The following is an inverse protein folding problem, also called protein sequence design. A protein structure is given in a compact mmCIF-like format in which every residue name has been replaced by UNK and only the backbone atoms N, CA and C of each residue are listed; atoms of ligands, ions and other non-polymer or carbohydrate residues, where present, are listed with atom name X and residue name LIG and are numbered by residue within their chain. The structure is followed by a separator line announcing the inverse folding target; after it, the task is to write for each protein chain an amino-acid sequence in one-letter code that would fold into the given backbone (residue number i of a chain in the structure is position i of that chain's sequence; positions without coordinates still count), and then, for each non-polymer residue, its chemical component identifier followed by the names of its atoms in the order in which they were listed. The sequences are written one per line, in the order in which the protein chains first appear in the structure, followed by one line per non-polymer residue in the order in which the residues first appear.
data_IF_206993927677
#
_entry.id   IF_206993927677
#
_cell.length_a   1.000
_cell.length_b   1.000
_cell.length_c   1.000
_cell.angle_alpha   90.00
_cell.angle_beta   90.00
_cell.angle_gamma   90.00
#
_symmetry.space_group_name_H-M   'P 1'
#
loop_
_entity.id
_entity.type
_entity.pdbx_description
1 polymer ?
#
# COMPACT_ATOMS: atom_id res chain seq x y z
N UNK A 1 -15.94 1.27 5.24
CA UNK A 1 -16.05 2.02 4.57
C UNK A 1 -15.26 2.99 4.26
N UNK A 2 -13.63 2.97 3.70
CA UNK A 2 -12.96 3.82 3.76
C UNK A 2 -12.67 5.16 2.88
N UNK A 3 -13.79 4.50 1.56
CA UNK A 3 -14.08 5.49 0.10
C UNK A 3 -14.79 6.99 0.74
N UNK A 4 -16.00 6.97 2.18
CA UNK A 4 -16.67 7.59 2.21
C UNK A 4 -15.40 8.64 3.27
N UNK A 5 -14.35 8.40 3.64
CA UNK A 5 -13.72 8.87 4.59
C UNK A 5 -13.21 10.28 3.35
N UNK A 6 -12.74 10.00 2.35
CA UNK A 6 -11.60 10.48 1.33
C UNK A 6 -12.79 11.54 0.03
N UNK A 7 -14.57 11.54 0.25
CA UNK A 7 -14.73 12.40 -0.66
C UNK A 7 -15.72 13.72 -0.05
N UNK A 8 -15.21 13.82 1.28
CA UNK A 8 -15.38 14.99 1.87
C UNK A 8 -14.93 15.10 3.39
N UNK A 9 -12.79 14.77 3.61
CA UNK A 9 -12.60 15.37 4.36
C UNK A 9 -11.79 16.43 4.04
N UNK A 10 -12.07 17.70 4.85
CA UNK A 10 -11.10 19.07 4.49
C UNK A 10 -10.25 18.79 5.12
N UNK A 11 -9.11 19.43 4.84
CA UNK A 11 -7.32 19.49 5.11
C UNK A 11 -8.15 19.75 7.33
N UNK A 12 -8.84 20.40 7.94
CA UNK A 12 -9.05 20.51 9.25
C UNK A 12 -9.46 19.40 10.06
N UNK A 13 -10.58 18.44 8.98
CA UNK A 13 -10.94 17.14 9.61
C UNK A 13 -9.97 16.15 9.72
N UNK A 14 -8.72 15.93 8.59
CA UNK A 14 -7.61 15.39 9.27
C UNK A 14 -6.63 15.99 10.05
N UNK A 15 -6.56 17.33 10.20
CA UNK A 15 -5.81 17.36 11.39
C UNK A 15 -6.37 16.95 12.66
N UNK A 16 -7.73 17.45 12.79
CA UNK A 16 -8.15 17.19 13.94
C UNK A 16 -8.01 15.43 14.31
N UNK A 17 -8.44 14.81 13.40
CA UNK A 17 -8.06 13.38 13.86
C UNK A 17 -6.54 12.52 14.27
N UNK A 18 -5.48 13.62 13.62
CA UNK A 18 -4.04 13.42 13.65
C UNK A 18 -4.02 14.16 15.07
N UNK A 19 -5.11 14.47 15.88
CA UNK A 19 -4.75 15.69 16.74
C UNK A 19 -3.31 16.86 16.70
N UNK A 20 -3.60 17.40 15.27
CA UNK A 20 -2.99 17.97 14.94
C UNK A 20 -3.59 19.70 14.14
N UNK A 21 -4.82 19.55 15.10
CA UNK A 21 -6.01 20.95 15.01
C UNK A 21 -5.41 21.97 15.15
N UNK A 22 -4.02 22.50 16.04
CA UNK A 22 -3.37 23.69 16.41
C UNK A 22 -2.44 24.18 14.78
N UNK A 23 -2.02 23.29 14.14
CA UNK A 23 -1.96 23.98 13.08
C UNK A 23 -2.44 24.07 11.49
N UNK A 24 -4.16 23.99 11.93
CA UNK A 24 -4.89 24.20 10.68
C UNK A 24 -5.36 25.57 10.60
N UNK A 25 -4.99 26.49 11.09
CA UNK A 25 -5.33 28.07 11.03
C UNK A 25 -3.86 28.24 9.78
N UNK A 26 -2.68 27.92 10.50
CA UNK A 26 -1.67 28.28 9.22
C UNK A 26 -1.87 28.05 8.29
N UNK A 27 -2.11 26.71 7.91
CA UNK A 27 -2.53 26.01 6.78
C UNK A 27 -3.53 26.89 5.76
N UNK A 28 -4.55 27.29 6.68
CA UNK A 28 -6.00 28.22 5.55
C UNK A 28 -5.00 29.48 5.79
N UNK A 29 -4.59 29.92 6.93
CA UNK A 29 -3.96 31.36 6.05
C UNK A 29 -2.65 31.55 4.60
N UNK A 30 -2.23 30.34 4.82
CA UNK A 30 -1.23 30.09 3.88
C UNK A 30 -2.33 29.59 2.22
N UNK A 31 -3.37 29.63 2.39
CA UNK A 31 -4.24 29.22 1.40
C UNK A 31 -3.72 27.50 0.45
N UNK A 32 -3.24 26.89 1.93
CA UNK A 32 -2.79 25.95 1.66
C UNK A 32 -3.91 24.47 1.45
N UNK A 33 -4.54 24.31 0.64
CA UNK A 33 -5.62 23.51 0.80
C UNK A 33 -5.02 21.44 0.48
N UNK A 34 -5.95 21.08 0.78
CA UNK A 34 -5.74 19.23 1.37
C UNK A 34 -4.61 18.94 -0.35
N UNK A 35 -5.26 19.07 -1.21
CA UNK A 35 -4.05 18.84 -2.56
C UNK A 35 -3.30 19.24 -2.71
N UNK A 36 -2.64 20.29 -2.25
CA UNK A 36 -1.17 21.13 -2.35
C UNK A 36 -0.88 20.45 -0.61
N UNK A 37 -1.42 20.33 0.28
CA UNK A 37 -0.77 19.71 1.42
C UNK A 37 -0.47 18.07 1.52
N UNK A 38 -0.74 17.61 -0.20
CA UNK A 38 0.23 16.02 0.08
C UNK A 38 0.97 16.17 -0.82
N UNK A 39 1.48 17.60 -1.36
CA UNK A 39 2.67 17.75 -2.40
C UNK A 39 3.61 18.10 -1.16
N UNK A 40 3.39 18.51 0.09
CA UNK A 40 4.56 19.14 0.91
C UNK A 40 5.33 18.09 1.16
N UNK A 41 6.84 18.60 1.42
CA UNK A 41 8.08 17.55 2.07
C UNK A 41 8.54 18.43 3.28
N UNK A 42 9.45 17.38 3.95
CA UNK A 42 9.98 18.41 5.66
C UNK A 42 10.42 19.23 5.73
N UNK A 43 10.96 19.70 4.25
CA UNK A 43 11.74 21.37 4.19
C UNK A 43 10.30 21.89 4.23
N UNK A 44 9.11 21.91 3.03
CA UNK A 44 8.03 22.64 3.36
C UNK A 44 7.51 22.99 4.51
N UNK A 45 7.71 21.57 5.34
CA UNK A 45 6.51 22.20 6.60
C UNK A 45 7.69 22.74 7.47
N UNK A 46 8.74 23.07 7.30
CA UNK A 46 9.42 23.53 8.44
C UNK A 46 9.52 25.02 8.07
N UNK A 47 9.22 25.26 6.60
CA UNK A 47 9.15 27.03 6.10
C UNK A 47 7.82 27.28 6.52
N UNK A 48 7.08 26.93 6.84
CA UNK A 48 5.43 26.73 6.90
C UNK A 48 5.43 27.10 8.83
N UNK A 49 6.71 26.75 9.25
CA UNK A 49 6.66 26.56 10.49
C UNK A 49 6.14 25.70 11.48
N UNK A 50 6.30 24.43 10.84
CA UNK A 50 5.94 23.40 11.99
C UNK A 50 7.38 22.84 12.66
N UNK A 51 7.61 23.46 13.25
CA UNK A 51 9.11 22.66 13.54
C UNK A 51 9.11 21.69 14.47
N UNK A 52 8.15 21.21 14.92
CA UNK A 52 8.36 20.37 15.84
C UNK A 52 7.95 18.65 15.04
N UNK A 53 9.03 18.09 15.38
CA UNK A 53 9.33 17.05 14.62
C UNK A 53 8.36 15.83 14.54
N UNK A 54 7.44 15.40 15.80
CA UNK A 54 6.37 14.98 15.79
C UNK A 54 5.67 15.04 14.91
N UNK A 55 5.03 16.34 15.02
CA UNK A 55 3.88 16.75 14.32
C UNK A 55 4.29 16.76 12.56
N UNK A 56 5.61 17.21 12.64
CA UNK A 56 6.28 17.25 10.99
C UNK A 56 5.98 15.77 10.09
N UNK A 57 6.45 14.49 11.42
CA UNK A 57 6.67 13.02 11.14
C UNK A 57 5.18 12.38 11.14
N UNK A 58 4.03 13.16 11.57
CA UNK A 58 2.77 12.54 11.64
C UNK A 58 2.07 12.88 9.59
N UNK A 59 2.20 14.24 9.71
CA UNK A 59 1.91 14.86 8.47
C UNK A 59 2.51 14.22 7.48
N UNK A 60 4.02 13.91 7.59
CA UNK A 60 4.23 13.49 6.17
C UNK A 60 3.43 11.80 6.12
N UNK A 61 3.41 10.80 7.45
CA UNK A 61 2.99 9.72 6.86
C UNK A 61 1.64 9.63 6.72
N UNK A 62 0.81 10.75 6.95
CA UNK A 62 -0.50 10.76 6.18
C UNK A 62 -0.20 11.46 5.08
N UNK A 63 0.54 11.79 4.55
CA UNK A 63 0.62 12.37 2.97
C UNK A 63 1.17 11.29 2.21
N UNK A 64 2.23 10.56 2.90
CA UNK A 64 2.39 8.95 1.85
C UNK A 64 1.27 8.09 2.00
N UNK A 65 0.40 8.05 2.98
CA UNK A 65 -0.62 7.01 3.19
C UNK A 65 -1.68 7.41 2.05
N UNK A 66 -2.63 8.17 2.42
CA UNK A 66 -3.21 9.28 1.16
C UNK A 66 -2.72 9.56 -0.35
N UNK A 67 -1.40 9.40 -0.58
CA UNK A 67 -1.25 9.19 -1.87
C UNK A 67 -1.19 7.68 -2.19
N UNK A 68 -1.29 6.90 -1.49
CA UNK A 68 -0.59 5.22 -2.02
C UNK A 68 -2.37 5.04 -2.48
N UNK A 69 -3.27 5.36 -1.44
CA UNK A 69 -4.08 4.76 -1.89
C UNK A 69 -4.54 5.60 -3.39
N UNK A 70 -4.65 6.54 -3.35
CA UNK A 70 -5.17 7.23 -4.61
C UNK A 70 -4.44 6.87 -5.86
N UNK A 71 -3.18 5.79 -5.82
CA UNK A 71 -2.45 4.77 -6.73
C UNK A 71 -3.08 3.48 -7.21
N UNK A 72 -3.98 3.14 -5.84
CA UNK A 72 -4.05 1.39 -6.07
C UNK A 72 -5.68 1.50 -6.46
N UNK A 73 -6.33 2.89 -6.89
CA UNK A 73 -7.54 2.84 -7.92
C UNK A 73 -7.21 3.11 -9.19
N UNK A 74 -5.64 2.76 -9.34
CA UNK A 74 -5.64 3.02 -10.78
C UNK A 74 -4.19 1.86 -11.26
N UNK A 75 -4.35 1.03 -10.54
CA UNK A 75 -3.84 -0.36 -10.55
C UNK A 75 -4.71 -1.60 -11.53
N UNK A 76 -3.73 -1.55 -13.60
CA UNK A 76 -4.51 -2.19 -14.22
C UNK A 76 -4.22 -3.79 -13.35
N UNK A 77 -2.95 -4.01 -12.57
CA UNK A 77 -2.73 -5.22 -12.53
C UNK A 77 -3.39 -6.16 -11.72
N UNK A 78 -4.24 -5.41 -10.89
CA UNK A 78 -5.68 -6.25 -10.08
C UNK A 78 -6.50 -7.23 -11.33
N UNK A 79 -5.88 -7.17 -12.82
CA UNK A 79 -7.34 -7.93 -13.98
C UNK A 79 -6.48 -9.08 -14.19
N UNK A 80 -4.98 -9.45 -13.61
CA UNK A 80 -4.59 -10.79 -14.11
C UNK A 80 -4.54 -11.65 -13.56
N UNK A 81 -5.79 -12.11 -12.60
CA UNK A 81 -6.00 -12.96 -11.56
C UNK A 81 -6.88 -13.94 -11.82
N UNK A 82 -7.39 -14.09 -12.95
CA UNK A 82 -8.64 -15.03 -13.34
C UNK A 82 -8.43 -15.84 -14.56
N UNK A 83 -7.40 -15.96 -15.30
CA UNK A 83 -7.28 -16.95 -16.54
C UNK A 83 -5.88 -17.80 -16.56
N UNK A 84 -6.00 -18.49 -15.95
CA UNK A 84 -5.15 -19.67 -16.27
C UNK A 84 -5.63 -21.44 -15.39
N UNK A 85 -7.35 -20.98 -15.20
CA UNK A 85 -7.68 -22.50 -15.11
C UNK A 85 -8.18 -23.11 -16.89
N UNK A 86 -7.42 -24.52 -17.10
CA UNK A 86 -7.71 -25.18 -17.53
C UNK A 86 -6.69 -25.47 -19.18
N UNK A 87 -5.93 -26.02 -18.64
CA UNK A 87 -4.98 -27.08 -20.26
C UNK A 87 -4.01 -27.80 -19.62
N UNK A 88 -3.95 -28.99 -19.51
CA UNK A 88 -3.51 -30.01 -19.81
C UNK A 88 -2.00 -29.90 -19.25
N UNK A 89 -1.17 -30.59 -18.32
CA UNK A 89 -0.05 -31.71 -18.30
C UNK A 89 -0.45 -32.78 -17.25
N UNK A 90 -0.86 -33.87 -18.31
CA UNK A 90 -1.09 -35.17 -18.11
C UNK A 90 0.30 -35.56 -18.53
N UNK A 91 0.93 -36.58 -18.13
CA UNK A 91 2.01 -37.74 -18.62
C UNK A 91 3.47 -37.16 -17.92
N UNK A 92 3.69 -37.64 -16.36
CA UNK A 92 4.88 -39.04 -16.42
C UNK A 92 4.80 -40.14 -15.36
N UNK A 93 4.10 -41.26 -15.86
CA UNK A 93 4.07 -42.38 -14.79
C UNK A 93 5.62 -42.72 -14.46
N UNK A 94 6.23 -42.49 -12.71
CA UNK A 94 7.05 -43.45 -12.55
C UNK A 94 6.68 -44.79 -11.62
N UNK A 95 6.38 -45.65 -12.71
CA UNK A 95 6.14 -46.93 -12.35
C UNK A 95 7.82 -47.53 -11.47
N UNK A 96 7.88 -47.51 -10.52
CA UNK A 96 8.44 -48.40 -9.90
C UNK A 96 7.93 -49.96 -9.67
N UNK A 97 8.47 -50.46 -10.61
CA UNK A 97 8.03 -52.14 -10.53
C UNK A 97 9.10 -52.79 -9.52
N UNK A 98 8.90 -53.62 -8.71
CA UNK A 98 9.64 -54.52 -8.04
C UNK A 98 9.77 -55.67 -8.81
N UNK A 99 10.50 -56.40 -8.82
CA UNK A 99 10.84 -57.44 -9.08
C UNK A 99 12.29 -58.18 -8.97
N UNK A 100 11.89 -59.24 -7.85
CA UNK A 100 12.62 -60.17 -7.13
C UNK A 100 13.33 -60.92 -8.52
N UNK A 101 15.32 -61.54 -8.25
CA UNK A 101 14.83 -62.23 -8.85
C UNK A 101 16.31 -62.56 -8.09
N UNK A 102 16.15 -63.78 -7.48
CA UNK A 102 17.18 -64.67 -6.85
C UNK A 102 17.80 -65.10 -7.64
N UNK A 103 19.12 -65.47 -8.01
CA UNK A 103 19.53 -67.03 -7.91
C UNK A 103 21.12 -67.06 -8.54
N UNK A 104 22.09 -67.21 -8.13
CA UNK A 104 23.52 -68.12 -8.37
C UNK A 104 24.21 -68.08 -6.90
N UNK A 105 24.08 -69.80 -6.40
CA UNK A 105 24.90 -71.15 -7.05
C UNK A 105 25.77 -71.17 -5.98
N UNK A 106 25.48 -71.84 -4.89
CA UNK A 106 27.18 -72.55 -4.07
C UNK A 106 26.73 -74.06 -5.01
N UNK A 107 28.19 -74.48 -5.58
CA UNK A 107 28.64 -75.85 -4.94
C UNK A 107 29.95 -75.71 -5.48
#
# INVERSE_FOLDING_TARGET
NLNSLFKGSDLPELFSKLGLGKYTDIFQQQEIDLQTFLTLTDQDLKELGITTFGARRKMLLAISELNKNRRKLFDPSNVRASFLEGGASGRLSHQYHSDIASVSGRW
#
